data_IF_842842128205
#
_entry.id   IF_842842128205
#
_cell.length_a   1.000
_cell.length_b   1.000
_cell.length_c   1.000
_cell.angle_alpha   90.00
_cell.angle_beta   90.00
_cell.angle_gamma   90.00
#
_symmetry.space_group_name_H-M   'P 1'
#
loop_
_entity.id
_entity.type
_entity.pdbx_description
1 polymer ?
#
# COMPACT_ATOMS: atom_id res chain seq x y z
N UNK A 1 23.56 -22.17 -6.45
CA UNK A 1 22.66 -21.49 -5.00
C UNK A 1 21.70 -20.46 -5.90
N UNK A 2 20.37 -20.48 -6.51
CA UNK A 2 19.36 -20.14 -7.43
C UNK A 2 19.17 -18.78 -6.12
N UNK A 3 19.71 -17.82 -7.37
CA UNK A 3 19.06 -16.32 -7.08
C UNK A 3 17.33 -15.95 -7.28
N UNK A 4 16.95 -15.62 -6.33
CA UNK A 4 15.56 -15.32 -6.25
C UNK A 4 14.86 -14.73 -6.89
N UNK A 5 15.36 -14.16 -8.12
CA UNK A 5 14.91 -12.32 -8.94
C UNK A 5 13.61 -12.05 -9.19
N UNK A 6 13.27 -11.27 -8.08
CA UNK A 6 11.51 -11.16 -8.08
C UNK A 6 11.42 -10.83 -9.58
N UNK A 7 10.14 -11.80 -9.99
CA UNK A 7 9.60 -11.77 -11.54
C UNK A 7 8.74 -10.28 -11.39
N UNK A 8 8.97 -10.07 -12.14
CA UNK A 8 7.50 -8.51 -11.99
C UNK A 8 6.12 -9.05 -13.26
N UNK A 9 5.38 -9.11 -11.77
CA UNK A 9 4.40 -10.26 -12.52
C UNK A 9 3.52 -10.81 -10.85
N UNK A 10 4.43 -11.55 -10.36
CA UNK A 10 3.41 -11.88 -8.72
C UNK A 10 2.89 -11.03 -7.91
N UNK A 11 1.58 -10.98 -8.22
CA UNK A 11 0.38 -9.90 -7.45
C UNK A 11 0.65 -10.55 -5.86
N UNK A 12 2.02 -10.31 -5.47
CA UNK A 12 2.24 -10.55 -4.00
C UNK A 12 1.96 -9.33 -3.04
N UNK A 13 0.87 -9.73 -2.24
CA UNK A 13 0.42 -9.37 -1.13
C UNK A 13 1.88 -8.11 -0.33
N UNK A 14 1.37 -7.04 -0.77
CA UNK A 14 2.46 -5.65 -0.18
C UNK A 14 1.89 -4.84 0.66
N UNK A 15 2.97 -4.18 1.58
CA UNK A 15 2.48 -3.06 2.60
C UNK A 15 1.40 -2.03 1.97
N UNK A 16 0.65 -1.87 2.40
CA UNK A 16 -0.14 -0.37 1.70
C UNK A 16 0.57 0.86 1.57
N UNK A 17 1.30 1.16 2.90
CA UNK A 17 2.63 2.17 3.23
C UNK A 17 2.99 2.09 1.81
N UNK A 18 4.25 1.30 1.15
CA UNK A 18 4.61 0.91 0.28
C UNK A 18 4.36 0.98 -0.82
N UNK A 19 2.82 0.19 -1.26
CA UNK A 19 2.01 0.70 -2.45
C UNK A 19 1.82 1.91 -2.60
N UNK A 20 1.45 2.82 -1.48
CA UNK A 20 1.38 4.21 -1.74
C UNK A 20 2.39 4.46 -2.12
N UNK A 21 3.58 4.72 -1.51
CA UNK A 21 5.05 5.39 -1.98
C UNK A 21 5.01 5.12 -3.58
N UNK A 22 4.70 3.70 -3.73
CA UNK A 22 4.88 3.36 -5.16
C UNK A 22 4.61 3.92 -6.08
N UNK A 23 2.93 4.26 -5.64
CA UNK A 23 2.17 5.31 -6.48
C UNK A 23 2.41 6.39 -6.90
N UNK A 24 3.31 6.90 -5.88
CA UNK A 24 3.89 8.54 -6.34
C UNK A 24 2.80 9.85 -5.62
N UNK A 25 2.03 9.20 -4.87
CA UNK A 25 0.75 10.11 -3.99
C UNK A 25 1.57 10.64 -2.92
N UNK A 26 2.40 10.13 -2.17
CA UNK A 26 3.25 10.48 -1.05
C UNK A 26 4.99 9.39 -1.03
N UNK A 27 5.36 10.49 -0.05
CA UNK A 27 6.11 9.44 0.87
C UNK A 27 5.87 7.81 1.72
N UNK A 28 6.58 7.51 1.93
CA UNK A 28 6.22 6.30 2.90
C UNK A 28 5.63 6.54 4.33
N UNK A 29 6.20 7.23 4.66
CA UNK A 29 6.32 8.14 6.20
C UNK A 29 5.13 8.68 6.14
N UNK A 30 4.68 9.11 5.28
CA UNK A 30 3.24 10.30 4.98
C UNK A 30 2.22 9.32 5.16
N UNK A 31 2.65 8.44 4.13
CA UNK A 31 1.34 6.96 4.17
C UNK A 31 1.06 6.57 5.29
N UNK A 32 2.13 5.74 5.73
CA UNK A 32 1.88 5.43 7.30
C UNK A 32 1.22 6.61 8.61
N UNK A 33 1.20 7.82 8.17
CA UNK A 33 0.63 8.95 8.79
C UNK A 33 -1.08 8.95 8.63
N UNK A 34 -1.19 9.25 7.12
CA UNK A 34 -2.46 9.01 6.53
C UNK A 34 -2.89 7.85 6.65
N UNK A 35 -2.83 6.77 7.21
CA UNK A 35 -3.43 5.77 7.52
C UNK A 35 -3.97 5.50 9.05
N UNK A 36 -2.37 6.45 9.73
CA UNK A 36 -2.99 6.70 11.44
C UNK A 36 -3.93 7.74 11.52
N UNK A 37 -4.01 8.20 10.23
CA UNK A 37 -5.30 9.79 10.47
C UNK A 37 -6.27 9.13 9.88
N UNK A 38 -6.79 8.05 8.93
CA UNK A 38 -7.77 7.31 8.51
C UNK A 38 -8.12 7.97 6.80
N UNK A 39 -7.28 8.99 6.37
CA UNK A 39 -7.06 9.69 5.45
C UNK A 39 -7.25 8.40 4.20
N UNK A 40 -6.74 7.25 4.21
CA UNK A 40 -6.60 6.00 3.48
C UNK A 40 -7.97 5.03 2.93
N UNK A 41 -8.49 5.00 2.16
CA UNK A 41 -9.51 4.01 1.97
C UNK A 41 -9.33 3.03 1.24
N UNK A 42 -9.40 1.54 1.60
CA UNK A 42 -9.04 0.23 0.39
C UNK A 42 -10.32 -0.27 0.40
N UNK A 43 -10.27 -0.52 -0.57
CA UNK A 43 -11.66 -0.99 -1.37
C UNK A 43 -13.05 -0.26 -0.79
N UNK A 44 -13.28 0.66 -0.41
CA UNK A 44 -14.26 1.86 0.45
C UNK A 44 -14.21 1.67 1.42
N UNK A 45 -13.20 1.16 2.08
CA UNK A 45 -13.01 0.90 3.77
C UNK A 45 -12.34 1.86 4.34
N UNK A 46 -12.34 2.86 5.20
CA UNK A 46 -10.98 3.27 6.18
C UNK A 46 -10.42 2.44 6.51
N UNK A 47 -8.97 2.79 6.42
CA UNK A 47 -7.90 2.19 6.99
C UNK A 47 -7.52 3.20 8.52
N UNK A 48 -7.03 2.25 9.58
CA UNK A 48 -6.53 3.11 10.76
C UNK A 48 -5.24 2.50 11.00
N UNK A 49 -4.72 0.96 10.27
CA UNK A 49 -3.44 0.61 10.89
C UNK A 49 -2.71 0.50 9.38
N UNK A 50 -0.95 1.10 9.42
CA UNK A 50 -0.45 0.28 8.58
C UNK A 50 -0.07 -0.61 7.77
N UNK A 51 -0.23 -1.84 9.07
CA UNK A 51 -0.10 -2.86 8.92
C UNK A 51 -0.70 -3.65 7.89
N UNK A 52 -1.31 -3.24 7.12
CA UNK A 52 -2.97 -3.77 6.11
C UNK A 52 -1.83 -4.25 4.66
N UNK A 53 -1.91 -5.76 4.50
CA UNK A 53 -1.39 -5.73 2.85
C UNK A 53 -2.24 -6.00 2.14
N UNK A 54 -2.00 -5.33 0.73
CA UNK A 54 -2.70 -5.18 0.15
C UNK A 54 -2.03 -5.93 -1.53
N UNK A 55 -3.17 -5.73 -2.87
CA UNK A 55 -2.26 -6.43 -3.66
C UNK A 55 -2.85 -5.59 -4.50
N UNK A 56 -2.75 -6.03 -6.38
CA UNK A 56 -2.70 -5.24 -6.80
C UNK A 56 -4.58 -5.24 -7.43
N UNK A 57 -5.27 -6.45 -7.09
CA UNK A 57 -6.69 -5.94 -7.19
C UNK A 57 -7.31 -4.81 -6.59
N UNK A 58 -7.00 -4.61 -5.13
CA UNK A 58 -7.34 -3.87 -3.84
C UNK A 58 -7.28 -2.20 -4.55
N UNK A 59 -8.54 -1.57 -4.25
CA UNK A 59 -8.22 0.06 -4.99
C UNK A 59 -8.28 0.33 -3.66
N UNK A 60 -7.03 1.20 -3.70
CA UNK A 60 -6.84 2.67 -2.94
C UNK A 60 -7.09 3.78 -3.29
N UNK A 61 -8.12 4.13 -2.13
CA UNK A 61 -8.39 5.81 -2.30
C UNK A 61 -7.59 6.43 -1.06
N UNK A 62 -6.17 7.35 -1.30
CA UNK A 62 -6.17 8.36 -0.78
C UNK A 62 -6.73 9.95 -0.92
N UNK A 63 -7.24 10.57 0.28
CA UNK A 63 -7.96 11.66 0.14
C UNK A 63 -6.89 12.72 0.78
N UNK A 64 -6.25 13.38 -0.19
CA UNK A 64 -5.72 14.39 0.33
C UNK A 64 -5.84 15.59 0.42
#
# INVERSE_FOLDING_TARGET
>A
MSDKTPTPGENKPERIAKRIARSGVCSRRDAERMIDEGLVKLNGKVLDSPAVTVTDEDEIYVNG
#
